data_IF_084216204828
#
_entry.id   IF_084216204828
#
_cell.length_a   1.000
_cell.length_b   1.000
_cell.length_c   1.000
_cell.angle_alpha   90.00
_cell.angle_beta   90.00
_cell.angle_gamma   90.00
#
_symmetry.space_group_name_H-M   'P 1'
#
loop_
_entity.id
_entity.type
_entity.pdbx_description
1 polymer ?
#
# COMPACT_ATOMS: atom_id res chain seq x y z
N UNK A 1 -7.40 47.46 6.61
CA UNK A 1 -6.44 47.46 5.31
C UNK A 1 -5.54 46.51 5.09
N UNK A 2 -5.62 45.34 4.45
CA UNK A 2 -4.55 44.17 4.15
C UNK A 2 -3.39 44.94 3.18
N UNK A 3 -2.56 45.07 3.78
CA UNK A 3 -1.34 45.48 2.93
C UNK A 3 -0.93 44.22 1.98
N UNK A 4 -1.20 44.09 0.72
CA UNK A 4 -0.62 43.08 -0.10
C UNK A 4 1.13 43.27 -0.28
N UNK A 5 1.08 42.78 0.53
CA UNK A 5 3.09 42.24 0.38
C UNK A 5 3.61 42.18 -0.70
N UNK A 6 4.28 42.99 -1.62
CA UNK A 6 4.61 42.06 -2.96
C UNK A 6 5.91 41.75 -2.77
N UNK A 7 6.28 40.59 -2.36
CA UNK A 7 7.89 39.88 -2.20
C UNK A 7 8.48 39.25 -3.58
N UNK A 8 9.38 40.45 -3.71
CA UNK A 8 10.23 40.00 -5.35
C UNK A 8 10.80 38.46 -5.14
N UNK A 9 10.00 37.72 -5.72
CA UNK A 9 10.39 36.04 -5.47
C UNK A 9 11.42 35.95 -6.88
N UNK A 10 12.37 35.49 -6.31
CA UNK A 10 13.19 34.92 -7.80
C UNK A 10 12.70 33.69 -8.28
N UNK A 11 12.31 34.02 -9.36
CA UNK A 11 11.45 32.70 -10.46
C UNK A 11 12.25 31.57 -10.47
N UNK A 12 13.57 31.33 -10.81
CA UNK A 12 14.26 30.73 -10.57
C UNK A 12 14.13 29.30 -9.27
N UNK A 13 14.41 30.43 -7.99
CA UNK A 13 14.20 29.91 -7.07
C UNK A 13 13.24 29.20 -6.54
N UNK A 14 11.89 29.91 -7.08
CA UNK A 14 10.75 29.61 -7.10
C UNK A 14 9.93 27.96 -7.79
N UNK A 15 11.01 27.65 -8.64
CA UNK A 15 10.91 26.80 -9.47
C UNK A 15 11.26 25.55 -9.39
N UNK A 16 12.66 25.62 -8.81
CA UNK A 16 13.87 25.09 -8.01
C UNK A 16 12.79 23.92 -6.77
N UNK A 17 12.12 24.73 -6.27
CA UNK A 17 11.36 24.29 -5.00
C UNK A 17 9.88 23.72 -5.39
N UNK A 18 9.05 24.12 -6.65
CA UNK A 18 8.55 23.37 -6.99
C UNK A 18 8.61 21.80 -7.48
N UNK A 19 9.67 21.87 -8.08
CA UNK A 19 10.44 20.65 -8.87
C UNK A 19 10.35 19.87 -7.65
N UNK A 20 11.38 19.87 -6.27
CA UNK A 20 11.46 19.46 -5.17
C UNK A 20 10.02 18.68 -4.51
N UNK A 21 9.27 20.15 -4.28
CA UNK A 21 7.51 19.76 -4.03
C UNK A 21 7.08 18.19 -4.90
N UNK A 22 6.81 18.64 -6.13
CA UNK A 22 6.58 17.44 -6.94
C UNK A 22 7.43 16.04 -6.85
N UNK A 23 8.67 16.39 -6.34
CA UNK A 23 9.32 14.72 -6.56
C UNK A 23 8.88 13.87 -5.31
N UNK A 24 8.88 15.04 -3.99
CA UNK A 24 8.80 14.26 -2.70
C UNK A 24 6.72 13.70 -3.08
N UNK A 25 6.20 14.60 -3.64
CA UNK A 25 4.36 14.24 -3.67
C UNK A 25 4.90 12.98 -4.66
N UNK A 26 5.38 12.82 -5.84
CA UNK A 26 5.35 11.53 -6.08
C UNK A 26 6.23 10.39 -5.64
N UNK A 27 6.96 10.58 -4.81
CA UNK A 27 7.82 9.56 -4.09
C UNK A 27 6.62 9.15 -3.02
N UNK A 28 5.89 10.36 -2.49
CA UNK A 28 4.65 10.03 -1.51
C UNK A 28 3.73 9.22 -2.01
N UNK A 29 3.19 9.55 -2.95
CA UNK A 29 1.99 8.93 -4.22
C UNK A 29 2.55 7.11 -4.67
N UNK A 30 4.13 7.09 -4.82
CA UNK A 30 4.69 5.98 -5.08
C UNK A 30 4.56 4.97 -3.84
N UNK A 31 4.86 5.59 -2.42
CA UNK A 31 4.99 4.69 -1.22
C UNK A 31 3.45 4.66 -0.63
N UNK A 32 2.30 4.97 -1.36
CA UNK A 32 1.49 4.35 -0.75
C UNK A 32 1.18 2.98 -1.19
N UNK A 33 1.67 2.27 -0.77
CA UNK A 33 1.76 0.82 -0.73
C UNK A 33 0.38 0.49 0.05
N UNK A 34 -0.39 0.21 -0.16
CA UNK A 34 -1.83 0.21 0.18
C UNK A 34 -1.06 -1.04 0.85
N UNK A 35 -0.80 -1.04 2.63
CA UNK A 35 -0.44 -2.70 3.11
C UNK A 35 -1.29 -3.98 2.51
N UNK A 36 -0.67 -5.07 2.83
CA UNK A 36 -1.43 -6.17 2.55
C UNK A 36 -2.52 -6.40 3.58
N UNK A 37 -3.45 -6.79 2.82
CA UNK A 37 -4.57 -6.91 3.73
C UNK A 37 -4.35 -8.69 5.21
N UNK A 38 -4.77 -8.08 6.01
CA UNK A 38 -4.43 -9.15 7.00
C UNK A 38 -5.38 -10.86 6.71
N UNK A 39 -6.55 -10.55 6.13
CA UNK A 39 -6.93 -11.66 5.84
C UNK A 39 -7.50 -11.41 4.30
N UNK A 40 -7.45 -13.03 3.90
CA UNK A 40 -7.56 -13.11 2.30
C UNK A 40 -8.14 -14.23 2.08
N UNK A 41 -8.57 -14.35 0.70
CA UNK A 41 -9.50 -15.42 0.50
C UNK A 41 -8.80 -16.67 0.60
N UNK A 42 -8.90 -18.20 -0.01
CA UNK A 42 -8.36 -19.36 0.14
C UNK A 42 -7.83 -19.51 -1.14
N UNK A 43 -8.23 -18.90 -2.24
CA UNK A 43 -7.69 -18.59 -3.43
C UNK A 43 -6.72 -17.80 -3.79
N UNK A 44 -6.33 -16.52 -2.77
CA UNK A 44 -5.44 -15.86 -3.10
C UNK A 44 -4.43 -16.17 -2.38
N UNK A 45 -4.92 -16.80 -1.09
CA UNK A 45 -3.77 -17.75 -0.40
C UNK A 45 -2.57 -18.89 -1.45
N UNK A 46 -3.77 -19.67 -1.59
CA UNK A 46 -3.11 -20.76 -3.09
C UNK A 46 -2.28 -20.61 -3.49
N UNK A 47 -2.83 -18.79 -4.77
CA UNK A 47 -1.65 -18.20 -5.35
C UNK A 47 -0.75 -17.63 -5.00
N UNK A 48 -0.24 -16.96 -3.93
CA UNK A 48 0.66 -16.70 -3.09
C UNK A 48 1.57 -17.96 -2.49
N UNK A 49 1.21 -18.85 -2.39
CA UNK A 49 1.85 -20.44 -1.68
C UNK A 49 2.33 -20.94 -2.88
N UNK A 50 1.93 -20.64 -3.96
CA UNK A 50 1.56 -21.90 -5.00
C UNK A 50 1.17 -23.15 -4.93
N UNK A 51 0.44 -23.24 -4.47
CA UNK A 51 -0.41 -24.36 -4.02
C UNK A 51 -1.92 -24.52 -4.58
N UNK A 52 -2.73 -25.74 -4.41
CA UNK A 52 -3.95 -25.58 -5.12
C UNK A 52 -4.86 -25.47 -4.13
N UNK A 53 -5.92 -24.72 -4.04
CA UNK A 53 -7.37 -24.49 -3.04
C UNK A 53 -7.79 -25.89 -2.22
N UNK A 54 -7.39 -26.98 -3.20
CA UNK A 54 -8.02 -28.09 -2.23
C UNK A 54 -6.96 -28.52 -1.22
N UNK A 55 -5.60 -28.30 -1.54
CA UNK A 55 -4.55 -27.98 -0.39
C UNK A 55 -4.68 -27.61 0.63
N UNK A 56 -5.02 -26.15 0.30
CA UNK A 56 -4.74 -24.88 1.55
C UNK A 56 -6.26 -25.52 2.29
N UNK A 57 -7.38 -25.59 1.87
CA UNK A 57 -9.47 -26.36 2.67
C UNK A 57 -8.21 -27.35 3.11
N UNK A 58 -7.21 -27.99 2.92
CA UNK A 58 -7.08 -29.51 3.74
C UNK A 58 -6.34 -28.76 4.74
N UNK A 59 -5.34 -27.99 4.42
CA UNK A 59 -4.30 -27.11 5.93
C UNK A 59 -5.49 -26.52 7.33
N UNK A 60 -6.66 -26.29 6.24
CA UNK A 60 -7.84 -25.62 7.13
C UNK A 60 -8.21 -26.42 7.91
N UNK A 61 -8.69 -27.33 7.09
CA UNK A 61 -9.13 -28.66 7.91
C UNK A 61 -8.46 -29.32 9.17
N UNK A 62 -6.71 -28.98 8.80
CA UNK A 62 -5.78 -29.87 9.66
C UNK A 62 -5.87 -28.63 10.90
N UNK A 63 -6.36 -27.15 11.14
CA UNK A 63 -6.39 -26.68 11.73
C UNK A 63 -4.90 -25.90 11.96
N UNK A 64 -4.17 -25.84 10.95
CA UNK A 64 -2.59 -25.43 10.31
C UNK A 64 -2.59 -23.86 9.91
N UNK A 65 -4.20 -23.12 9.46
CA UNK A 65 -4.41 -21.75 9.22
C UNK A 65 -5.27 -21.21 9.92
N UNK A 66 -4.54 -19.62 10.64
CA UNK A 66 -5.42 -19.14 11.24
C UNK A 66 -6.99 -18.54 10.60
N UNK A 67 -7.78 -18.63 10.75
CA UNK A 67 -9.19 -18.34 10.38
C UNK A 67 -10.06 -17.23 10.51
N UNK A 68 -10.38 -16.68 9.86
CA UNK A 68 -11.39 -15.63 10.23
C UNK A 68 -12.63 -15.85 8.85
N UNK A 69 -13.60 -16.27 9.86
CA UNK A 69 -14.76 -16.63 8.44
C UNK A 69 -14.77 -17.68 7.41
N UNK A 70 -14.45 -16.47 6.23
CA UNK A 70 -14.36 -17.24 4.96
C UNK A 70 -12.89 -16.85 4.49
N UNK A 71 -12.16 -16.27 5.67
CA UNK A 71 -10.99 -15.81 5.19
C UNK A 71 -9.83 -16.66 5.83
N UNK A 72 -8.65 -16.78 5.32
CA UNK A 72 -7.20 -17.15 6.30
C UNK A 72 -6.58 -15.77 5.89
N UNK A 73 -5.56 -16.13 7.18
CA UNK A 73 -4.38 -14.94 7.39
C UNK A 73 -3.43 -15.06 6.31
N UNK A 74 -3.14 -13.84 5.76
CA UNK A 74 -2.25 -13.56 4.80
C UNK A 74 -0.92 -13.80 5.44
N UNK A 75 -0.09 -14.88 4.21
CA UNK A 75 1.12 -15.16 4.80
C UNK A 75 2.31 -14.24 4.46
N UNK A 76 1.59 -12.70 4.19
CA UNK A 76 2.43 -11.79 3.87
C UNK A 76 2.75 -10.61 4.97
N UNK A 77 1.99 -10.68 5.85
CA UNK A 77 1.88 -9.99 7.35
C UNK A 77 1.93 -10.36 8.25
#
# INVERSE_FOLDING_TARGET
MTATQFIAVDAAALEAVQTELQEIKRILEASHVTPPAKWITVAAYAAKVDRSEATVRRWIREGQLERNRKLVRNPDV
#
